data_IF_920039932558
#
_entry.id   IF_920039932558
#
_cell.length_a   1.000
_cell.length_b   1.000
_cell.length_c   1.000
_cell.angle_alpha   90.00
_cell.angle_beta   90.00
_cell.angle_gamma   90.00
#
_symmetry.space_group_name_H-M   'P 1'
#
loop_
_entity.id
_entity.type
_entity.pdbx_description
1 polymer ?
#
# COMPACT_ATOMS: atom_id res chain seq x y z
N UNK A 1 -30.71 -24.87 8.31
CA UNK A 1 -30.39 -23.96 7.48
C UNK A 1 -28.75 -23.43 8.06
N UNK A 2 -27.83 -24.13 8.00
CA UNK A 2 -26.72 -24.16 8.79
C UNK A 2 -26.04 -22.78 8.75
N UNK A 3 -24.68 -22.71 9.20
CA UNK A 3 -23.91 -21.13 9.26
C UNK A 3 -23.53 -20.54 8.17
N UNK A 4 -23.69 -20.08 6.93
CA UNK A 4 -23.44 -19.56 5.76
C UNK A 4 -22.53 -18.17 6.14
N UNK A 5 -22.87 -17.99 7.18
CA UNK A 5 -22.28 -16.42 7.66
C UNK A 5 -20.86 -16.23 8.16
N UNK A 6 -20.17 -17.27 8.16
CA UNK A 6 -18.73 -17.41 8.77
C UNK A 6 -17.91 -17.88 7.87
N UNK A 7 -16.92 -17.47 7.68
CA UNK A 7 -16.18 -16.20 7.41
C UNK A 7 -14.88 -16.65 6.05
N UNK A 8 -15.33 -15.60 4.99
CA UNK A 8 -14.33 -15.71 4.11
C UNK A 8 -13.34 -14.43 5.38
N UNK A 9 -11.95 -14.84 5.46
CA UNK A 9 -11.01 -13.69 5.91
C UNK A 9 -11.76 -12.27 5.23
N UNK A 10 -11.34 -11.30 6.74
CA UNK A 10 -12.05 -10.01 6.04
C UNK A 10 -11.11 -9.13 5.08
N UNK A 11 -11.62 -8.91 4.02
CA UNK A 11 -11.26 -8.32 2.87
C UNK A 11 -10.09 -7.09 3.54
N UNK A 12 -8.89 -7.33 3.27
CA UNK A 12 -7.85 -6.04 3.91
C UNK A 12 -7.44 -5.31 2.63
N UNK A 13 -7.39 -3.40 3.28
CA UNK A 13 -6.78 -2.99 2.01
C UNK A 13 -5.65 -2.11 3.05
N UNK A 14 -4.71 -2.11 1.81
CA UNK A 14 -3.91 -1.51 3.08
C UNK A 14 -3.36 0.38 3.43
N UNK A 15 -2.60 0.84 3.45
CA UNK A 15 -2.46 2.58 3.11
C UNK A 15 -2.11 3.15 2.07
N UNK A 16 -2.23 3.66 1.74
CA UNK A 16 -1.56 4.42 0.80
C UNK A 16 -1.98 3.67 -0.79
N UNK A 17 -3.73 2.35 -0.96
CA UNK A 17 -3.72 1.86 -2.07
C UNK A 17 -4.76 2.83 -2.87
N UNK A 18 -4.35 2.73 -4.46
CA UNK A 18 -5.00 3.38 -5.41
C UNK A 18 -5.98 2.21 -6.17
N UNK A 19 -7.30 2.68 -5.72
CA UNK A 19 -8.06 1.34 -6.34
C UNK A 19 -8.75 2.23 -7.63
N UNK A 20 -8.57 1.72 -9.03
CA UNK A 20 -8.74 2.13 -10.08
C UNK A 20 -10.92 1.86 -10.38
N UNK A 21 -11.60 2.50 -11.28
CA UNK A 21 -12.64 2.56 -11.03
C UNK A 21 -12.96 1.17 -11.77
N UNK A 22 -14.33 0.86 -10.98
CA UNK A 22 -15.01 -0.65 -11.61
C UNK A 22 -14.00 -1.91 -10.94
N UNK A 23 -12.99 -1.78 -10.63
CA UNK A 23 -12.35 -2.95 -9.90
C UNK A 23 -12.80 -3.83 -9.34
N UNK A 24 -12.80 -5.00 -8.99
CA UNK A 24 -14.13 -6.26 -8.43
C UNK A 24 -12.46 -6.97 -7.28
N UNK A 25 -12.83 -6.77 -5.99
CA UNK A 25 -11.94 -7.50 -5.17
C UNK A 25 -12.84 -8.49 -4.55
N UNK A 26 -11.98 -10.12 -4.55
CA UNK A 26 -12.61 -11.07 -4.18
C UNK A 26 -12.49 -10.98 -2.57
N UNK A 27 -14.06 -11.61 -2.14
CA UNK A 27 -13.95 -11.75 -0.20
C UNK A 27 -12.38 -12.19 0.01
N UNK A 28 -12.29 -12.17 1.04
CA UNK A 28 -10.56 -12.90 1.72
C UNK A 28 -9.38 -12.13 0.95
N UNK A 29 -9.29 -11.15 0.27
CA UNK A 29 -8.12 -10.55 -0.53
C UNK A 29 -7.60 -9.44 0.81
N UNK A 30 -6.56 -9.52 0.93
CA UNK A 30 -5.44 -8.91 1.45
C UNK A 30 -4.34 -7.96 0.04
N UNK A 31 -4.74 -6.63 0.30
CA UNK A 31 -4.09 -5.97 -0.78
C UNK A 31 -3.16 -4.77 0.07
N UNK A 32 -1.69 -5.07 0.14
CA UNK A 32 -0.77 -4.48 0.84
C UNK A 32 -0.81 -3.40 0.29
N UNK A 33 0.12 -2.16 1.39
CA UNK A 33 0.57 -0.97 1.64
C UNK A 33 1.12 -0.36 -0.08
N UNK A 34 0.88 0.89 -0.73
CA UNK A 34 1.41 1.44 -1.21
C UNK A 34 0.64 1.08 -2.93
N UNK A 35 -0.22 -0.48 -2.60
CA UNK A 35 -0.66 -1.00 -3.91
C UNK A 35 -1.72 0.00 -4.82
N UNK A 36 -1.08 -0.44 -6.35
CA UNK A 36 -2.51 -0.15 -7.33
C UNK A 36 -3.22 -1.28 -7.88
N UNK A 37 -4.44 -1.40 -8.06
CA UNK A 37 -5.37 -1.74 -8.34
C UNK A 37 -5.64 -0.75 -10.01
N UNK A 38 -5.47 -1.22 -10.85
CA UNK A 38 -5.87 -1.12 -12.44
C UNK A 38 -7.78 -0.85 -12.56
N UNK A 39 -8.12 0.48 -13.38
CA UNK A 39 -9.27 -0.19 -13.40
C UNK A 39 -9.65 -1.37 -14.12
N UNK A 40 -11.31 -1.34 -13.47
CA UNK A 40 -11.79 -2.91 -14.10
C UNK A 40 -10.84 -4.62 -14.06
N UNK A 41 -9.83 -4.06 -12.60
CA UNK A 41 -9.03 -4.84 -12.44
C UNK A 41 -10.17 -6.62 -12.15
N UNK A 42 -9.82 -7.46 -11.92
CA UNK A 42 -10.77 -8.84 -10.79
C UNK A 42 -9.14 -9.48 -10.71
N UNK A 43 -9.29 -8.78 -8.84
CA UNK A 43 -8.13 -9.25 -7.80
C UNK A 43 -8.71 -10.66 -6.89
N UNK A 44 -8.23 -11.92 -7.56
CA UNK A 44 -8.65 -12.88 -6.92
C UNK A 44 -7.78 -13.67 -5.97
N UNK A 45 -6.27 -12.73 -5.70
CA UNK A 45 -5.37 -13.19 -4.91
C UNK A 45 -5.05 -12.04 -4.43
N UNK A 46 -4.47 -12.04 -3.00
CA UNK A 46 -3.42 -11.51 -2.46
C UNK A 46 -2.67 -10.53 -3.07
N UNK A 47 -2.60 -9.14 -3.16
CA UNK A 47 -1.77 -8.57 -3.71
C UNK A 47 -0.49 -7.81 -2.74
N UNK A 48 0.90 -8.18 -2.92
CA UNK A 48 2.04 -7.40 -2.65
C UNK A 48 2.00 -6.04 -2.18
N UNK A 49 2.64 -5.66 -1.55
CA UNK A 49 3.12 -3.83 -1.19
C UNK A 49 3.64 -3.42 -2.67
N UNK A 50 3.18 -2.81 -2.38
CA UNK A 50 3.72 -1.42 -3.92
C UNK A 50 3.61 -2.15 -5.36
N UNK A 51 3.00 -3.41 -5.49
CA UNK A 51 2.41 -3.91 -6.28
C UNK A 51 1.48 -3.06 -7.11
N UNK A 52 1.66 -3.29 -8.59
CA UNK A 52 0.71 -2.30 -9.44
C UNK A 52 0.11 -3.93 -10.45
N UNK A 53 -1.30 -3.80 -10.21
CA UNK A 53 -1.95 -5.15 -10.53
C UNK A 53 -3.13 -5.01 -11.66
N UNK A 54 -3.62 -5.59 -12.94
CA UNK A 54 -4.06 -5.50 -13.73
C UNK A 54 -4.69 -6.63 -14.42
N UNK A 55 -6.00 -6.20 -14.81
CA UNK A 55 -6.60 -7.20 -15.76
C UNK A 55 -7.30 -8.32 -15.41
N UNK A 56 -8.06 -9.40 -15.59
CA UNK A 56 -9.12 -10.14 -15.15
C UNK A 56 -8.89 -11.74 -15.84
N UNK A 57 -8.29 -12.23 -14.66
CA UNK A 57 -7.89 -12.60 -13.30
C UNK A 57 -6.53 -11.23 -13.30
N UNK A 58 -6.58 -10.37 -12.03
CA UNK A 58 -5.73 -9.74 -11.88
C UNK A 58 -4.32 -10.21 -11.57
N UNK A 59 -3.32 -9.58 -12.60
CA UNK A 59 -1.63 -9.91 -12.71
C UNK A 59 -0.93 -8.50 -12.14
N UNK A 60 -0.02 -9.16 -11.93
CA UNK A 60 0.99 -8.33 -11.55
C UNK A 60 2.02 -7.72 -12.58
N UNK A 61 1.58 -6.40 -12.98
CA UNK A 61 2.21 -5.68 -14.25
C UNK A 61 3.68 -5.24 -13.76
N UNK A 62 3.76 -4.33 -12.37
CA UNK A 62 5.21 -4.33 -11.99
C UNK A 62 4.92 -3.99 -10.78
N UNK A 63 6.10 -3.49 -9.91
CA UNK A 63 6.14 -2.38 -8.58
C UNK A 63 6.42 -0.89 -8.81
N UNK A 64 5.57 -0.19 -8.07
CA UNK A 64 5.80 1.40 -8.06
C UNK A 64 7.52 1.52 -7.82
N UNK A 65 8.29 0.78 -7.13
CA UNK A 65 9.34 0.82 -6.46
C UNK A 65 10.04 -0.31 -7.22
N UNK A 66 10.68 -0.15 -8.00
CA UNK A 66 11.30 -1.27 -8.39
C UNK A 66 12.19 -2.16 -7.75
N UNK A 67 12.71 -1.61 -6.53
CA UNK A 67 14.01 -1.91 -5.60
C UNK A 67 13.41 -2.94 -5.00
N UNK A 68 14.06 -3.97 -4.35
CA UNK A 68 12.94 -4.87 -3.33
C UNK A 68 13.84 -4.21 -2.03
N UNK A 69 14.55 -3.66 -1.73
CA UNK A 69 15.15 -2.77 -0.35
C UNK A 69 14.14 -1.39 -0.16
N UNK A 70 14.26 -0.77 -0.84
CA UNK A 70 13.31 0.25 -1.23
C UNK A 70 12.01 0.11 -0.59
N UNK A 71 11.40 -1.05 -1.28
CA UNK A 71 9.92 -1.06 -0.80
C UNK A 71 9.59 -1.67 0.79
N UNK A 72 10.65 -2.18 1.33
CA UNK A 72 11.02 -2.64 2.54
C UNK A 72 11.37 -1.68 3.50
N UNK A 73 12.29 -0.48 2.72
CA UNK A 73 12.26 0.47 4.09
C UNK A 73 11.28 1.41 3.84
N UNK A 74 10.65 1.95 2.74
CA UNK A 74 8.83 2.33 2.68
C UNK A 74 8.45 2.04 3.67
N UNK A 75 8.05 0.47 3.93
CA UNK A 75 7.21 -0.36 4.55
C UNK A 75 7.22 0.52 6.43
N UNK A 76 8.80 0.17 6.76
CA UNK A 76 9.41 -0.19 8.02
C UNK A 76 9.24 1.52 8.55
N UNK A 77 9.32 2.53 7.60
CA UNK A 77 9.04 4.31 7.60
C UNK A 77 7.22 4.21 8.00
N UNK A 78 6.76 3.69 6.94
CA UNK A 78 4.94 4.07 7.45
C UNK A 78 4.74 5.28 7.61
N UNK A 79 4.98 6.06 6.40
CA UNK A 79 4.47 7.23 7.10
C UNK A 79 3.11 7.91 7.11
N UNK A 80 2.39 7.02 6.68
CA UNK A 80 0.78 6.93 6.52
C UNK A 80 0.57 6.48 8.81
N UNK A 81 1.19 6.35 9.08
CA UNK A 81 1.25 6.44 10.89
C UNK A 81 1.85 7.56 11.43
N UNK A 82 1.99 8.60 10.70
CA UNK A 82 2.89 9.87 11.54
C UNK A 82 1.70 10.66 11.77
N UNK A 83 2.12 11.57 12.74
CA UNK A 83 1.23 12.81 13.49
C UNK A 83 0.64 13.63 11.60
N UNK A 84 -0.68 14.02 11.73
CA UNK A 84 -1.04 14.81 10.76
C UNK A 84 -0.03 16.17 10.50
N UNK A 85 0.69 16.87 11.62
CA UNK A 85 1.09 18.31 11.57
C UNK A 85 2.89 17.53 11.01
N UNK A 86 2.80 16.21 11.68
CA UNK A 86 4.60 16.12 10.80
C UNK A 86 4.17 15.94 9.06
N UNK A 87 3.17 15.15 8.73
CA UNK A 87 2.68 14.92 7.68
C UNK A 87 2.65 15.97 6.61
N UNK A 88 1.83 16.75 7.14
CA UNK A 88 1.96 18.43 6.24
C UNK A 88 3.18 19.34 6.16
N UNK A 89 3.91 19.28 7.04
CA UNK A 89 5.37 19.81 7.19
C UNK A 89 6.23 18.77 6.34
N UNK A 90 5.79 17.65 6.10
CA UNK A 90 6.72 16.73 4.88
C UNK A 90 5.92 16.61 3.94
N UNK A 91 5.16 16.97 3.69
CA UNK A 91 4.50 16.43 2.47
C UNK A 91 5.31 17.09 1.12
N UNK A 92 6.03 17.47 1.09
CA UNK A 92 6.56 18.09 -0.41
C UNK A 92 8.15 16.85 -0.56
N UNK A 93 8.39 16.41 0.56
CA UNK A 93 9.44 14.80 0.82
C UNK A 93 8.19 13.92 0.01
N UNK A 94 7.40 13.73 0.58
CA UNK A 94 6.56 12.61 0.97
C UNK A 94 5.66 12.21 -1.00
N UNK A 95 5.57 13.39 -1.67
CA UNK A 95 5.23 13.63 -3.15
C UNK A 95 6.43 13.89 -3.87
N UNK A 96 7.69 13.78 -3.17
CA UNK A 96 8.75 13.69 -4.27
C UNK A 96 8.69 12.59 -5.04
N UNK A 97 9.36 12.82 -6.21
CA UNK A 97 10.27 11.43 -7.16
C UNK A 97 11.20 10.86 -6.51
N UNK A 98 11.82 11.49 -5.58
CA UNK A 98 13.72 11.06 -4.86
C UNK A 98 13.09 10.22 -3.99
N UNK A 99 12.76 9.30 -4.02
CA UNK A 99 12.50 8.21 -3.03
C UNK A 99 13.51 7.73 -2.42
N UNK A 100 14.89 7.61 -2.89
CA UNK A 100 16.17 7.39 -2.31
C UNK A 100 16.65 8.42 -0.93
N UNK A 101 16.32 9.98 -1.78
CA UNK A 101 16.36 11.18 -0.29
C UNK A 101 15.61 10.72 0.26
N UNK A 102 13.86 10.18 0.28
CA UNK A 102 13.57 10.59 1.18
C UNK A 102 14.10 8.96 2.43
N UNK A 103 14.02 7.87 2.06
CA UNK A 103 14.35 6.72 2.74
C UNK A 103 15.32 7.40 3.63
N UNK A 104 16.77 8.11 3.25
CA UNK A 104 18.00 8.25 3.90
C UNK A 104 17.75 9.54 4.88
N UNK A 105 16.47 10.66 4.88
CA UNK A 105 15.87 11.29 5.58
C UNK A 105 15.29 10.58 6.87
N UNK A 106 14.48 9.67 6.08
CA UNK A 106 13.37 8.98 7.14
C UNK A 106 13.60 7.84 7.97
N UNK A 107 14.13 7.08 7.44
CA UNK A 107 14.42 5.47 7.24
C UNK A 107 15.37 5.84 9.54
N UNK A 108 16.38 6.29 9.59
CA UNK A 108 16.66 6.38 10.60
C UNK A 108 16.17 6.53 12.06
N UNK A 109 14.71 7.33 11.93
CA UNK A 109 13.35 7.92 12.67
C UNK A 109 12.47 7.16 12.49
N UNK A 110 12.26 6.20 11.83
CA UNK A 110 11.21 5.41 11.77
C UNK A 110 10.99 5.18 13.05
N UNK A 111 9.48 4.73 13.57
CA UNK A 111 8.96 4.70 14.89
C UNK A 111 9.25 5.80 16.13
N UNK A 112 9.94 6.98 15.58
CA UNK A 112 10.74 7.86 16.90
C UNK A 112 9.94 9.29 16.29
N UNK A 113 9.17 9.21 15.21
CA UNK A 113 8.11 10.58 15.19
C UNK A 113 6.96 10.90 16.04
N UNK A 114 7.76 11.29 17.32
CA UNK A 114 6.82 12.02 18.67
C UNK A 114 6.19 13.17 17.94
N UNK A 115 4.83 13.56 18.33
CA UNK A 115 4.12 14.31 18.66
C UNK A 115 4.54 15.28 20.20
N UNK A 116 5.09 16.41 19.43
CA UNK A 116 5.49 17.67 21.13
C UNK A 116 3.81 18.13 21.14
#
# INVERSE_FOLDING_TARGET
MTDDHILKSPTRVGNDVWIGNNAQIMAGVTIGDGAVIAAGALVTKDVEPYAVVGGNPAKVIRYRIAEPIFREQMLEIAWWNWPEDIISERLDKIMSKDISEFIREYLPNAGKVKCD
#
